data_IF_310340082651
#
_entry.id   IF_310340082651
#
_cell.length_a   1.000
_cell.length_b   1.000
_cell.length_c   1.000
_cell.angle_alpha   90.00
_cell.angle_beta   90.00
_cell.angle_gamma   90.00
#
_symmetry.space_group_name_H-M   'P 1'
#
loop_
_entity.id
_entity.type
_entity.pdbx_description
1 polymer ?
#
# COMPACT_ATOMS: atom_id res chain seq x y z
N UNK A 1 0.44 -25.08 -13.81
CA UNK A 1 1.37 -23.31 -13.66
C UNK A 1 2.14 -23.36 -13.82
N UNK A 2 2.18 -22.05 -14.57
CA UNK A 2 3.36 -21.47 -15.62
C UNK A 2 4.58 -21.02 -15.14
N UNK A 3 5.84 -21.54 -15.59
CA UNK A 3 6.59 -20.70 -15.20
C UNK A 3 7.06 -19.53 -14.29
N UNK A 4 6.38 -18.45 -15.29
CA UNK A 4 6.07 -16.75 -14.94
C UNK A 4 5.10 -17.04 -13.64
N UNK A 5 4.46 -17.66 -13.31
CA UNK A 5 3.90 -17.89 -12.11
C UNK A 5 4.66 -18.40 -10.31
N UNK A 6 5.54 -18.93 -11.09
CA UNK A 6 6.60 -19.25 -10.06
C UNK A 6 7.86 -18.37 -9.77
N UNK A 7 8.26 -17.67 -11.04
CA UNK A 7 9.03 -16.58 -11.11
C UNK A 7 8.50 -15.18 -10.33
N UNK A 8 9.21 -14.68 -9.28
CA UNK A 8 8.57 -13.13 -8.74
C UNK A 8 8.83 -12.44 -9.73
N UNK A 9 8.29 -11.07 -9.22
CA UNK A 9 8.54 -10.03 -9.75
C UNK A 9 10.13 -9.37 -9.79
N UNK A 10 10.39 -8.38 -10.70
CA UNK A 10 11.58 -7.81 -10.12
C UNK A 10 11.47 -7.04 -9.39
N UNK A 11 12.60 -7.44 -8.03
CA UNK A 11 11.83 -6.06 -6.69
C UNK A 11 13.47 -6.24 -6.64
N UNK A 12 13.60 -4.59 -5.64
CA UNK A 12 14.52 -4.62 -4.50
C UNK A 12 13.65 -4.69 -3.26
N UNK A 13 14.30 -5.91 -2.40
CA UNK A 13 13.79 -6.70 -1.26
C UNK A 13 13.71 -8.26 -1.19
N UNK A 14 13.46 -8.46 0.39
CA UNK A 14 13.66 -10.24 -0.09
C UNK A 14 12.38 -11.11 0.10
N UNK A 15 11.33 -10.08 -0.04
CA UNK A 15 10.21 -11.25 0.12
C UNK A 15 9.43 -10.31 -0.87
N UNK A 16 8.30 -11.11 -2.10
CA UNK A 16 7.18 -10.74 -2.71
C UNK A 16 6.04 -10.51 -2.55
N UNK A 17 5.55 -11.45 -0.94
CA UNK A 17 4.47 -10.58 -0.63
C UNK A 17 4.87 -9.07 1.27
N UNK A 18 5.81 -9.30 1.55
CA UNK A 18 5.81 -8.45 2.24
C UNK A 18 6.74 -7.24 1.70
N UNK A 19 7.26 -7.16 0.79
CA UNK A 19 8.47 -6.01 -0.05
C UNK A 19 7.72 -5.91 -1.42
N UNK A 20 7.26 -6.35 -2.40
CA UNK A 20 6.58 -6.25 -3.78
C UNK A 20 5.37 -5.94 -3.63
N UNK A 21 4.26 -7.03 -2.84
CA UNK A 21 3.03 -6.70 -2.43
C UNK A 21 2.93 -5.53 -1.87
N UNK A 22 3.41 -5.01 -0.82
CA UNK A 22 3.59 -3.39 -0.15
C UNK A 22 3.96 -2.48 -0.84
N UNK A 23 4.52 -2.63 -1.81
CA UNK A 23 4.87 -1.55 -2.48
C UNK A 23 3.82 -0.72 -3.61
N UNK A 24 2.93 -2.23 -4.15
CA UNK A 24 2.13 -2.26 -4.82
C UNK A 24 0.95 -0.96 -4.34
N UNK A 25 0.61 -1.87 -2.95
CA UNK A 25 -0.55 -1.17 -1.79
C UNK A 25 -0.11 0.13 -1.95
N UNK A 26 1.13 0.60 -1.39
CA UNK A 26 1.18 1.98 -1.49
C UNK A 26 1.33 3.15 -3.02
N UNK A 27 1.62 2.16 -3.59
CA UNK A 27 1.45 2.69 -4.81
C UNK A 27 0.58 3.35 -5.26
N UNK A 28 -0.33 2.06 -5.43
CA UNK A 28 -2.43 2.61 -6.03
C UNK A 28 -2.69 2.89 -4.77
N UNK A 29 -2.43 3.11 -3.93
CA UNK A 29 -3.18 4.13 -2.89
C UNK A 29 -2.85 5.42 -2.85
N UNK A 30 -1.15 5.73 -3.01
CA UNK A 30 -0.87 7.22 -3.75
C UNK A 30 -1.50 7.65 -4.81
N UNK A 31 -1.93 6.76 -5.53
CA UNK A 31 -2.94 7.40 -6.94
C UNK A 31 -4.20 7.14 -6.79
N UNK A 32 -4.82 7.03 -5.95
CA UNK A 32 -6.26 7.16 -5.46
C UNK A 32 -6.76 7.78 -4.61
N UNK A 33 -5.36 8.80 -3.98
CA UNK A 33 -5.14 10.09 -3.81
C UNK A 33 -5.99 11.23 -4.61
N UNK A 34 -5.04 11.12 -5.29
CA UNK A 34 -4.62 11.75 -6.72
C UNK A 34 -4.36 12.95 -6.52
N UNK A 35 -3.23 13.54 -5.35
CA UNK A 35 -3.28 14.69 -5.23
C UNK A 35 -1.52 14.17 -4.23
N UNK A 36 -1.17 15.71 -4.06
CA UNK A 36 0.45 15.72 -3.19
C UNK A 36 0.21 15.08 -1.81
N UNK A 37 0.95 13.87 -1.37
CA UNK A 37 1.14 13.21 0.51
C UNK A 37 1.53 14.41 1.12
N UNK A 38 0.81 14.58 1.82
CA UNK A 38 1.28 15.64 2.99
C UNK A 38 1.37 14.45 4.26
N UNK A 39 0.47 13.64 4.69
CA UNK A 39 0.42 12.63 5.92
C UNK A 39 0.50 11.29 5.41
N UNK A 40 0.67 9.87 6.01
CA UNK A 40 0.45 9.13 5.72
C UNK A 40 0.59 8.64 7.34
N UNK A 41 -0.91 7.95 8.20
CA UNK A 41 -0.73 6.76 9.24
C UNK A 41 -0.87 5.20 8.65
N UNK A 42 0.14 4.88 8.93
CA UNK A 42 0.46 3.21 7.92
C UNK A 42 0.00 2.16 9.47
N UNK A 43 -1.38 1.52 9.66
CA UNK A 43 -1.40 0.75 10.50
C UNK A 43 -1.33 -0.79 10.16
N UNK A 44 -0.36 -1.76 10.47
CA UNK A 44 0.00 -2.98 9.92
C UNK A 44 -1.14 -3.84 10.97
N UNK A 45 -1.29 -5.15 10.07
CA UNK A 45 -2.16 -5.89 10.52
C UNK A 45 -1.42 -7.43 10.11
N UNK A 46 -1.34 -8.13 11.21
CA UNK A 46 -0.86 -9.84 11.05
C UNK A 46 0.34 -9.99 10.87
N UNK A 47 0.56 -10.81 9.78
CA UNK A 47 1.98 -10.89 9.50
C UNK A 47 2.93 -9.78 8.87
N UNK A 48 2.22 -8.99 8.52
CA UNK A 48 3.19 -7.14 8.11
C UNK A 48 3.45 -6.69 9.59
N UNK A 49 2.54 -6.94 10.46
CA UNK A 49 2.97 -6.27 11.71
C UNK A 49 3.87 -6.94 12.32
N UNK A 50 4.16 -8.28 12.71
CA UNK A 50 4.73 -9.18 13.00
C UNK A 50 6.24 -9.52 12.69
N UNK A 51 6.29 -8.87 11.46
CA UNK A 51 7.33 -9.07 10.20
C UNK A 51 7.90 -7.92 9.21
N UNK A 52 7.47 -6.83 9.72
CA UNK A 52 7.36 -5.64 9.20
C UNK A 52 8.58 -5.01 8.59
N UNK A 53 9.17 -4.45 10.30
CA UNK A 53 10.92 -3.94 10.00
C UNK A 53 11.61 -5.15 9.57
N UNK A 54 11.77 -6.75 9.83
CA UNK A 54 12.70 -7.77 9.21
C UNK A 54 12.28 -7.30 7.83
N UNK A 55 11.22 -7.46 6.72
CA UNK A 55 10.91 -7.53 5.33
C UNK A 55 10.86 -6.50 5.14
N UNK A 56 11.06 -5.38 5.73
CA UNK A 56 11.08 -3.77 4.90
C UNK A 56 10.00 -3.13 4.69
N UNK A 57 8.58 -3.90 5.06
CA UNK A 57 7.44 -3.41 4.55
C UNK A 57 6.92 -2.14 4.96
N UNK A 58 7.77 -1.82 5.90
CA UNK A 58 7.47 -0.38 6.39
C UNK A 58 7.46 1.06 5.39
N UNK A 59 8.98 0.27 5.00
CA UNK A 59 9.55 1.24 4.03
C UNK A 59 9.16 1.04 2.43
N UNK A 60 8.50 0.00 1.96
CA UNK A 60 8.05 -0.36 0.69
C UNK A 60 6.75 0.01 0.97
N UNK A 61 5.70 0.05 1.50
CA UNK A 61 4.41 0.95 1.53
C UNK A 61 4.69 2.80 1.53
N UNK A 62 5.71 3.00 2.10
CA UNK A 62 6.02 4.40 2.04
C UNK A 62 6.94 4.56 0.68
N UNK A 63 7.76 4.18 -0.39
CA UNK A 63 8.10 3.82 -1.25
C UNK A 63 7.02 3.75 -2.44
N UNK A 64 5.96 2.70 -2.01
CA UNK A 64 5.03 3.18 -2.91
C UNK A 64 4.49 4.18 -2.85
N UNK A 65 3.67 4.91 -1.70
CA UNK A 65 2.92 6.08 -1.45
C UNK A 65 4.18 7.47 -2.46
N UNK A 66 5.25 7.48 -2.31
CA UNK A 66 6.04 7.91 -3.28
C UNK A 66 6.36 7.77 -4.75
N UNK A 67 5.24 7.24 -5.07
CA UNK A 67 5.77 7.03 -6.49
C UNK A 67 6.59 5.73 -7.13
N UNK A 68 7.22 4.79 -6.42
CA UNK A 68 8.51 4.22 -6.65
C UNK A 68 7.38 2.97 -7.10
N UNK A 69 8.18 2.06 -7.80
CA UNK A 69 7.69 0.52 -8.36
C UNK A 69 8.74 -0.41 -7.28
N UNK A 70 7.86 -1.37 -8.01
CA UNK A 70 8.80 -2.93 -7.08
C UNK A 70 10.60 -3.04 -7.36
N UNK A 71 11.05 -2.60 -8.23
CA UNK A 71 12.42 -2.50 -8.91
C UNK A 71 12.90 -1.35 -8.46
N UNK A 72 12.59 -0.29 -7.84
CA UNK A 72 12.96 0.75 -7.88
C UNK A 72 14.07 0.70 -6.08
N UNK A 73 15.61 0.91 -6.67
CA UNK A 73 16.37 0.95 -5.83
C UNK A 73 16.44 1.60 -4.71
N UNK A 74 15.36 2.80 -4.75
CA UNK A 74 15.25 3.85 -3.21
C UNK A 74 14.67 3.46 -2.10
N UNK A 75 13.81 2.10 -2.43
CA UNK A 75 12.83 2.09 -1.32
C UNK A 75 13.45 1.71 -0.41
N UNK A 76 14.93 1.39 -0.04
CA UNK A 76 15.81 1.19 1.49
C UNK A 76 15.53 2.74 1.83
N UNK A 77 15.65 3.16 1.21
CA UNK A 77 15.93 5.29 1.98
C UNK A 77 13.83 5.79 1.73
N UNK A 78 13.02 5.01 1.48
CA UNK A 78 11.83 5.50 1.56
C UNK A 78 11.25 6.36 2.72
N UNK A 79 11.88 6.18 3.27
CA UNK A 79 11.44 7.23 4.84
C UNK A 79 12.02 8.30 5.17
N UNK A 80 13.67 8.31 4.78
CA UNK A 80 14.42 9.44 4.71
C UNK A 80 14.01 10.06 3.68
N UNK A 81 13.77 9.79 2.09
CA UNK A 81 13.08 10.53 1.30
C UNK A 81 11.53 11.32 1.44
N UNK A 82 10.68 10.66 2.11
CA UNK A 82 9.47 11.02 2.23
C UNK A 82 9.88 12.44 3.51
N UNK A 83 10.52 12.34 4.49
CA UNK A 83 11.02 13.05 5.59
C UNK A 83 11.78 14.59 4.69
N UNK A 84 12.29 14.06 4.12
CA UNK A 84 13.01 15.41 2.74
C UNK A 84 11.73 15.69 2.26
N UNK A 85 10.63 15.34 1.88
CA UNK A 85 9.58 15.98 1.16
C UNK A 85 8.84 16.54 1.66
N UNK A 86 9.08 16.82 3.64
CA UNK A 86 8.32 16.74 4.35
C UNK A 86 6.74 15.92 4.43
N UNK A 87 6.95 15.10 4.45
CA UNK A 87 5.59 14.21 4.27
C UNK A 87 5.60 13.70 5.52
N UNK A 88 4.71 13.56 6.50
CA UNK A 88 4.72 12.91 7.89
C UNK A 88 4.15 11.81 7.65
N UNK A 89 4.75 10.51 8.33
CA UNK A 89 4.66 9.27 7.95
C UNK A 89 4.68 8.41 9.38
N UNK A 90 3.87 7.71 9.74
CA UNK A 90 3.44 7.35 11.46
C UNK A 90 3.21 6.16 11.03
N UNK A 91 3.46 5.18 12.05
CA UNK A 91 3.21 3.61 12.26
C UNK A 91 2.22 3.14 13.20
N UNK A 92 1.58 2.49 13.08
CA UNK A 92 0.68 1.68 14.42
C UNK A 92 0.01 0.41 14.39
N UNK A 93 -0.36 0.23 14.86
CA UNK A 93 -1.28 -1.19 14.61
C UNK A 93 -2.91 -1.54 14.29
N UNK A 94 -3.20 -2.48 13.29
CA UNK A 94 -4.41 -2.71 13.34
C UNK A 94 -5.24 -3.81 13.40
N UNK A 95 -6.11 -4.17 14.31
CA UNK A 95 -6.92 -5.20 14.19
C UNK A 95 -7.73 -5.90 14.02
N UNK A 96 -7.68 -6.17 12.77
CA UNK A 96 -8.67 -6.22 11.88
C UNK A 96 -9.23 -7.71 11.22
N UNK A 97 -10.82 -8.03 12.18
CA UNK A 97 -11.28 -9.14 11.87
C UNK A 97 -11.41 -9.86 10.94
N UNK A 98 -11.11 -11.58 10.55
CA UNK A 98 -11.49 -11.73 9.42
C UNK A 98 -10.15 -11.16 8.02
N UNK A 99 -9.38 -10.70 8.33
CA UNK A 99 -8.47 -9.92 7.44
C UNK A 99 -7.25 -11.01 7.35
N UNK A 100 -6.43 -10.61 5.83
CA UNK A 100 -5.88 -11.56 5.50
C UNK A 100 -4.46 -11.03 6.20
N UNK A 101 -3.60 -12.01 6.43
CA UNK A 101 -2.41 -11.46 7.65
C UNK A 101 -1.78 -10.76 7.00
N UNK A 102 -1.49 -10.29 5.78
CA UNK A 102 -0.77 -9.48 4.94
C UNK A 102 -1.34 -8.10 4.71
N UNK A 103 -2.08 -7.50 5.63
CA UNK A 103 -3.07 -6.50 5.70
C UNK A 103 -2.30 -4.89 5.82
N UNK A 104 -2.49 -3.89 5.44
CA UNK A 104 -1.98 -2.85 6.05
C UNK A 104 -3.28 -1.84 6.11
N UNK A 105 -3.69 -0.68 6.66
CA UNK A 105 -4.96 0.03 6.45
C UNK A 105 -3.88 1.66 6.64
N UNK A 106 -4.36 2.30 5.58
CA UNK A 106 -3.09 3.45 5.21
C UNK A 106 -4.66 4.48 5.41
N UNK A 107 -4.38 5.95 6.01
CA UNK A 107 -4.90 6.88 6.24
C UNK A 107 -4.45 8.17 5.45
N UNK A 108 -4.76 8.22 4.33
CA UNK A 108 -3.55 9.40 3.32
C UNK A 108 -4.23 11.00 3.83
N UNK A 109 -3.25 11.59 4.07
CA UNK A 109 -3.87 13.74 3.92
C UNK A 109 -2.94 13.43 2.84
N UNK A 110 -4.22 14.52 1.92
CA UNK A 110 -3.24 15.29 0.66
C UNK A 110 -3.62 16.86 1.16
N UNK A 111 -3.10 17.35 0.16
CA UNK A 111 -2.43 19.23 0.02
C UNK A 111 -3.34 19.89 0.43
N UNK A 112 -5.13 19.39 -0.67
CA UNK A 112 -6.44 20.39 -0.24
C UNK A 112 -7.22 19.89 0.77
N UNK A 113 -6.49 18.86 1.97
CA UNK A 113 -7.26 18.79 2.44
C UNK A 113 -8.02 17.14 2.66
N UNK A 114 -8.40 16.39 1.46
CA UNK A 114 -8.27 15.25 1.04
C UNK A 114 -8.36 14.56 1.98
N UNK A 115 -9.02 13.47 2.44
CA UNK A 115 -8.55 12.34 3.40
C UNK A 115 -9.39 11.18 3.00
N UNK A 116 -8.29 9.93 2.81
CA UNK A 116 -8.91 8.75 2.07
C UNK A 116 -8.25 7.57 3.01
N UNK A 117 -8.84 6.74 3.70
CA UNK A 117 -8.91 5.66 3.84
C UNK A 117 -8.28 4.11 2.85
N UNK A 118 -7.93 3.34 2.79
CA UNK A 118 -7.77 2.10 2.18
C UNK A 118 -7.21 1.30 3.09
N UNK A 119 -7.89 -0.61 2.54
CA UNK A 119 -7.24 -1.45 3.02
C UNK A 119 -6.82 -2.08 2.36
N UNK A 120 -5.31 -2.61 2.37
CA UNK A 120 -4.79 -3.45 1.20
C UNK A 120 -4.23 -4.70 2.03
N UNK A 121 -4.21 -5.59 0.75
CA UNK A 121 -3.90 -6.62 1.64
C UNK A 121 -3.17 -7.42 0.42
N UNK A 122 -1.93 -7.93 1.07
CA UNK A 122 -0.67 -8.65 -0.03
C UNK A 122 -1.36 -10.25 0.01
N UNK A 123 -1.42 -10.63 -1.29
CA UNK A 123 -1.73 -12.11 -1.25
C UNK A 123 -0.40 -13.19 -1.75
N UNK A 124 0.24 -12.46 -1.89
CA UNK A 124 1.93 -13.31 -2.54
C UNK A 124 1.70 -12.81 -3.87
N UNK A 125 3.11 -13.68 -4.37
CA UNK A 125 3.46 -13.27 -5.66
C UNK A 125 3.40 -11.94 -5.93
N UNK A 126 3.55 -11.03 -5.39
CA UNK A 126 3.26 -9.83 -5.36
C UNK A 126 1.74 -9.25 -6.20
N UNK A 127 0.50 -10.38 -5.84
CA UNK A 127 -0.76 -9.86 -6.38
C UNK A 127 -1.25 -9.30 -4.82
N UNK A 128 -2.38 -7.93 -5.07
CA UNK A 128 -2.45 -7.26 -4.30
C UNK A 128 -4.51 -7.34 -3.83
N UNK A 129 -4.83 -7.29 -3.36
CA UNK A 129 -6.08 -6.56 -2.64
C UNK A 129 -6.66 -5.24 -2.26
N UNK A 130 -7.32 -4.36 -3.05
CA UNK A 130 -8.00 -3.20 -2.23
C UNK A 130 -9.19 -3.53 -1.97
N UNK A 131 -9.47 -3.99 -0.27
CA UNK A 131 -10.35 -4.60 0.22
C UNK A 131 -11.56 -4.13 1.01
N UNK A 132 -11.50 -2.36 1.15
CA UNK A 132 -11.89 -1.58 1.45
C UNK A 132 -11.07 -0.07 0.65
N UNK A 133 -11.79 0.94 0.56
CA UNK A 133 -12.10 2.33 0.63
C UNK A 133 -12.97 3.07 1.30
N UNK A 134 -12.62 3.66 1.90
CA UNK A 134 -13.33 4.98 2.96
C UNK A 134 -14.42 3.99 3.47
N UNK A 135 -14.36 2.83 4.10
CA UNK A 135 -15.17 1.99 4.65
C UNK A 135 -15.98 1.01 3.43
N UNK A 136 -15.88 1.47 2.67
CA UNK A 136 -16.71 0.77 2.23
C UNK A 136 -16.00 -0.40 1.38
N UNK A 137 -16.49 -2.02 1.02
CA UNK A 137 -15.69 -2.91 0.69
C UNK A 137 -15.57 -3.21 -0.94
N UNK A 138 -14.49 -3.51 -1.34
CA UNK A 138 -13.88 -3.27 -2.67
C UNK A 138 -13.19 -4.30 -2.80
N UNK A 139 -13.31 -4.71 -4.02
CA UNK A 139 -12.44 -6.03 -4.47
C UNK A 139 -11.56 -5.54 -5.95
N UNK A 140 -10.45 -4.82 -6.22
CA UNK A 140 -9.41 -4.62 -7.34
C UNK A 140 -8.25 -4.84 -7.24
N UNK A 141 -7.62 -5.46 -8.05
CA UNK A 141 -5.92 -5.31 -7.59
C UNK A 141 -5.03 -4.45 -8.11
N UNK A 142 -5.67 -3.27 -9.16
CA UNK A 142 -4.71 -2.32 -10.11
C UNK A 142 -4.34 -3.09 -11.26
N UNK A 143 -4.44 -4.28 -11.18
CA UNK A 143 -3.86 -4.93 -12.78
C UNK A 143 -4.49 -4.20 -13.75
N UNK A 144 -5.97 -3.90 -13.90
CA UNK A 144 -6.75 -3.86 -14.86
C UNK A 144 -6.79 -2.13 -14.58
N UNK A 145 -7.31 -1.05 -15.53
CA UNK A 145 -7.67 0.34 -15.59
C UNK A 145 -8.57 0.29 -14.63
N UNK A 146 -9.04 1.19 -13.40
CA UNK A 146 -9.88 0.85 -12.73
C UNK A 146 -10.21 2.69 -12.63
N UNK A 147 -10.89 3.07 -12.43
CA UNK A 147 -12.19 4.18 -12.40
C UNK A 147 -12.81 4.00 -10.84
N UNK A 148 -12.40 5.28 -10.05
CA UNK A 148 -13.33 4.77 -8.50
C UNK A 148 -14.12 6.05 -8.90
N UNK A 149 -15.35 6.23 -8.56
CA UNK A 149 -16.53 6.87 -9.17
C UNK A 149 -16.82 7.07 -7.58
N UNK A 150 -16.93 8.53 -6.65
CA UNK A 150 -17.87 8.89 -5.60
C UNK A 150 -19.48 9.03 -6.07
N UNK A 151 -20.52 8.36 -6.06
CA UNK A 151 -22.03 8.93 -6.18
C UNK A 151 -22.53 8.88 -5.05
N UNK A 152 -23.30 10.16 -4.91
CA UNK A 152 -24.59 10.24 -4.23
C UNK A 152 -25.62 9.69 -4.67
N UNK A 153 -26.20 8.50 -4.47
CA UNK A 153 -27.54 8.26 -4.95
C UNK A 153 -28.44 8.38 -4.28
N UNK A 154 -29.29 9.94 -5.34
CA UNK A 154 -29.87 10.71 -5.17
C UNK A 154 -31.30 10.15 -5.66
N UNK A 155 -32.27 9.99 -4.69
CA UNK A 155 -33.86 9.29 -5.61
C UNK A 155 -34.63 10.38 -6.42
#
# INVERSE_FOLDING_TARGET
>A
MNIFEVVGPVMVGPSSSHTAGAVKIGYISGRLLGEPLVRAEINLHGSFLATGDGHGTKKALVAGLLGMQTDDIRIPQALEIAEERGIVVSFGQAILREAHPNTAQLILHGRSGQRLEIIGQSLGGSRINIAQLDGIETNFSGESPTLVVYNEDRP
#
